data_IF_889282666868
#
_entry.id   IF_889282666868
#
_cell.length_a   1.000
_cell.length_b   1.000
_cell.length_c   1.000
_cell.angle_alpha   90.00
_cell.angle_beta   90.00
_cell.angle_gamma   90.00
#
_symmetry.space_group_name_H-M   'P 1'
#
loop_
_entity.id
_entity.type
_entity.pdbx_description
1 polymer ?
#
# COMPACT_ATOMS: atom_id res chain seq x y z
N UNK A 1 61.00 -99.57 17.78
CA UNK A 1 59.47 -100.16 17.28
C UNK A 1 58.45 -98.48 17.99
N UNK A 2 58.02 -98.20 16.65
CA UNK A 2 57.66 -96.32 16.89
C UNK A 2 55.69 -96.70 16.90
N UNK A 3 55.20 -95.09 17.36
CA UNK A 3 54.02 -95.23 16.79
C UNK A 3 53.08 -94.31 17.72
N UNK A 4 53.44 -93.19 18.11
CA UNK A 4 52.62 -91.74 17.04
C UNK A 4 51.38 -91.26 18.48
N UNK A 5 51.74 -90.15 18.53
CA UNK A 5 50.93 -89.09 19.30
C UNK A 5 50.94 -87.25 17.94
N UNK A 6 50.10 -87.13 17.44
CA UNK A 6 50.33 -86.04 16.80
C UNK A 6 48.93 -85.30 16.97
N UNK A 7 48.86 -83.89 17.47
CA UNK A 7 47.78 -82.52 16.94
C UNK A 7 48.45 -81.67 17.61
N UNK A 8 48.64 -80.44 16.63
CA UNK A 8 48.42 -79.65 16.00
C UNK A 8 48.56 -78.25 15.81
N UNK A 9 49.50 -77.96 14.70
CA UNK A 9 49.79 -76.53 14.33
C UNK A 9 50.37 -75.21 15.39
N UNK A 10 51.13 -73.96 15.52
CA UNK A 10 50.52 -72.83 14.16
C UNK A 10 51.74 -72.43 13.63
N UNK A 11 52.24 -72.06 12.38
CA UNK A 11 53.07 -71.05 12.07
C UNK A 11 52.78 -69.95 11.83
N UNK A 12 53.97 -68.71 12.26
CA UNK A 12 53.47 -67.38 12.29
C UNK A 12 54.29 -67.32 11.16
N UNK A 13 53.37 -65.94 9.86
CA UNK A 13 53.99 -65.71 9.47
C UNK A 13 53.64 -63.77 9.41
N UNK A 14 54.65 -63.18 9.48
CA UNK A 14 54.35 -61.59 9.34
C UNK A 14 53.85 -60.85 8.25
N UNK A 15 53.25 -60.31 7.70
CA UNK A 15 53.43 -59.31 6.46
C UNK A 15 52.82 -58.21 7.17
N UNK A 16 53.84 -56.78 6.38
CA UNK A 16 54.21 -55.63 6.84
C UNK A 16 52.94 -55.17 6.22
N UNK A 17 52.21 -53.82 6.28
CA UNK A 17 51.52 -53.28 5.65
C UNK A 17 51.58 -51.73 5.22
N UNK A 18 52.27 -51.27 4.72
CA UNK A 18 52.67 -49.46 4.74
C UNK A 18 50.87 -49.07 4.38
N UNK A 19 50.06 -48.04 5.77
CA UNK A 19 49.42 -47.30 5.63
C UNK A 19 49.63 -45.97 5.16
N UNK A 20 49.43 -45.63 3.41
CA UNK A 20 49.27 -44.59 2.94
C UNK A 20 48.29 -43.48 3.81
N UNK A 21 48.68 -42.43 4.76
CA UNK A 21 47.66 -41.37 5.34
C UNK A 21 46.97 -40.88 4.11
N UNK A 22 46.46 -40.38 3.52
CA UNK A 22 46.01 -39.48 2.91
C UNK A 22 45.15 -38.72 3.47
N UNK A 23 46.00 -37.39 3.61
CA UNK A 23 45.30 -36.11 4.15
C UNK A 23 44.37 -35.66 2.58
N UNK A 24 43.04 -35.97 3.61
CA UNK A 24 41.98 -35.18 2.62
C UNK A 24 42.16 -33.61 3.55
N UNK A 25 42.99 -32.75 2.80
CA UNK A 25 42.34 -31.38 3.41
C UNK A 25 41.05 -31.15 2.90
N UNK A 26 39.98 -31.10 3.89
CA UNK A 26 39.08 -30.71 3.40
C UNK A 26 38.94 -29.30 2.94
N UNK A 27 38.51 -29.67 1.57
CA UNK A 27 38.20 -28.53 0.49
C UNK A 27 37.17 -27.38 1.49
N UNK A 28 37.56 -26.31 2.28
CA UNK A 28 37.05 -25.47 2.61
C UNK A 28 35.83 -25.12 1.68
N UNK A 29 34.72 -25.59 1.47
CA UNK A 29 33.65 -24.58 0.89
C UNK A 29 33.71 -23.83 1.58
N UNK A 30 33.51 -22.53 1.61
CA UNK A 30 32.90 -21.63 2.22
C UNK A 30 31.44 -21.79 2.50
N UNK A 31 31.14 -22.58 3.48
CA UNK A 31 29.50 -22.51 3.45
C UNK A 31 29.08 -21.35 4.33
N UNK A 32 29.06 -20.20 3.42
CA UNK A 32 28.45 -19.45 4.09
C UNK A 32 27.57 -19.10 4.94
N UNK A 33 28.04 -19.02 6.07
CA UNK A 33 26.77 -18.99 7.38
C UNK A 33 25.56 -18.77 7.24
N UNK A 34 24.69 -19.62 7.26
CA UNK A 34 23.65 -18.93 7.34
C UNK A 34 23.17 -17.95 8.61
N UNK A 35 22.44 -16.95 8.10
CA UNK A 35 21.53 -16.26 9.18
C UNK A 35 20.78 -15.51 9.75
N UNK A 36 20.87 -15.66 10.93
CA UNK A 36 19.28 -15.86 12.09
C UNK A 36 19.15 -14.37 12.59
N UNK A 37 17.64 -14.48 12.55
CA UNK A 37 17.10 -12.96 12.72
C UNK A 37 16.20 -12.93 14.37
N UNK A 38 16.85 -13.42 15.38
CA UNK A 38 16.26 -13.81 16.68
C UNK A 38 14.81 -12.75 16.90
N UNK A 39 14.59 -11.56 16.34
CA UNK A 39 13.48 -11.21 16.31
C UNK A 39 12.17 -11.58 15.85
N UNK A 40 12.72 -12.23 14.73
CA UNK A 40 11.26 -13.10 13.80
C UNK A 40 10.85 -14.13 14.39
N UNK A 41 9.98 -14.52 14.33
CA UNK A 41 9.10 -15.65 15.78
C UNK A 41 8.88 -16.93 14.96
N UNK A 42 10.19 -17.74 15.48
CA UNK A 42 9.95 -18.77 14.30
C UNK A 42 9.92 -19.34 12.77
N UNK A 43 10.30 -18.20 12.36
CA UNK A 43 10.69 -17.62 11.24
C UNK A 43 9.04 -16.73 10.45
N UNK A 44 8.12 -16.55 11.50
CA UNK A 44 7.35 -15.85 11.00
C UNK A 44 8.02 -14.01 10.71
N UNK A 45 7.64 -13.33 9.76
CA UNK A 45 7.60 -12.35 9.73
C UNK A 45 7.73 -11.29 10.79
N UNK A 46 8.88 -10.17 10.94
CA UNK A 46 8.01 -8.77 11.97
C UNK A 46 7.44 -8.18 11.07
N UNK A 47 6.17 -8.16 11.82
CA UNK A 47 4.81 -7.28 11.02
C UNK A 47 5.31 -5.95 11.71
N UNK A 48 5.43 -4.63 11.22
CA UNK A 48 5.26 -3.58 11.06
C UNK A 48 4.34 -2.83 10.43
N UNK A 49 3.33 -1.79 10.90
CA UNK A 49 2.40 -0.75 10.48
C UNK A 49 2.94 0.40 10.25
N UNK A 50 2.69 1.16 9.17
CA UNK A 50 3.20 2.25 8.74
C UNK A 50 2.32 3.05 8.20
N UNK A 51 1.97 4.31 8.30
CA UNK A 51 0.41 4.69 7.81
C UNK A 51 1.80 5.53 6.01
N UNK A 52 0.78 5.76 5.31
CA UNK A 52 0.90 6.60 4.28
C UNK A 52 1.27 8.11 4.31
N UNK A 53 2.08 9.05 3.51
CA UNK A 53 2.83 9.84 3.94
C UNK A 53 3.83 10.09 4.95
N UNK A 54 4.28 9.04 5.20
CA UNK A 54 5.18 8.14 6.16
C UNK A 54 6.84 9.34 5.61
N UNK A 55 7.10 10.11 6.48
CA UNK A 55 8.37 11.40 6.12
C UNK A 55 9.38 10.51 5.74
N UNK A 56 10.63 11.33 5.25
CA UNK A 56 11.75 10.76 4.65
C UNK A 56 12.53 10.39 5.58
N UNK A 57 13.14 9.19 5.95
CA UNK A 57 13.95 9.17 6.81
C UNK A 57 13.36 8.76 8.22
N UNK A 58 12.14 8.21 8.27
CA UNK A 58 11.31 7.75 9.12
C UNK A 58 12.05 5.97 9.19
N UNK A 59 11.87 5.78 10.38
CA UNK A 59 12.69 4.39 10.56
C UNK A 59 11.23 3.50 10.61
N UNK A 60 10.44 2.01 9.61
CA UNK A 60 10.54 1.44 9.10
C UNK A 60 10.85 -0.08 10.24
N UNK A 61 12.09 -0.17 10.67
CA UNK A 61 12.18 -1.59 11.38
C UNK A 61 13.25 -1.34 11.71
N UNK A 62 13.56 -1.32 12.94
CA UNK A 62 15.03 -1.69 13.68
C UNK A 62 15.02 -3.10 14.34
N UNK A 63 16.09 -3.64 14.27
CA UNK A 63 16.40 -5.00 14.86
C UNK A 63 17.53 -5.77 14.54
N UNK A 64 18.16 -6.76 15.15
CA UNK A 64 19.16 -7.88 15.11
C UNK A 64 19.21 -8.81 13.79
N UNK A 65 20.60 -8.90 13.75
CA UNK A 65 20.82 -10.49 13.11
C UNK A 65 22.22 -11.16 13.57
N UNK A 66 22.32 -12.60 12.89
CA UNK A 66 23.34 -12.81 13.29
C UNK A 66 24.65 -13.56 12.09
N UNK A 67 25.38 -14.26 12.12
CA UNK A 67 26.49 -13.07 12.79
C UNK A 67 27.12 -11.73 12.25
N UNK A 68 26.72 -10.93 13.24
CA UNK A 68 27.34 -9.41 13.21
C UNK A 68 28.17 -9.05 11.65
N UNK A 69 29.01 -9.63 11.32
CA UNK A 69 29.39 -9.63 10.40
C UNK A 69 29.13 -10.09 8.93
N UNK A 70 28.04 -10.99 9.04
CA UNK A 70 27.54 -10.82 7.61
C UNK A 70 26.98 -9.68 6.76
N UNK A 71 27.11 -9.92 5.50
CA UNK A 71 26.93 -8.98 4.18
C UNK A 71 25.55 -9.05 4.35
N UNK A 72 24.29 -8.22 4.94
CA UNK A 72 23.16 -7.99 4.67
C UNK A 72 22.46 -6.86 3.66
N UNK A 73 21.50 -7.13 2.29
CA UNK A 73 20.99 -6.12 1.69
C UNK A 73 19.73 -7.02 1.59
N UNK A 74 18.88 -5.52 1.14
CA UNK A 74 17.48 -5.90 0.23
C UNK A 74 17.66 -6.22 -0.95
N UNK A 75 17.03 -7.85 -0.68
CA UNK A 75 17.14 -8.34 -2.37
C UNK A 75 15.81 -7.98 -3.22
N UNK A 76 14.74 -7.50 -2.53
CA UNK A 76 13.24 -7.45 -3.05
C UNK A 76 12.39 -6.77 -2.14
N UNK A 77 11.31 -6.32 -2.74
CA UNK A 77 10.62 -5.65 -2.25
C UNK A 77 8.87 -5.53 -3.02
N UNK A 78 8.20 -6.37 -2.56
CA UNK A 78 7.04 -6.99 -3.46
C UNK A 78 5.88 -6.82 -2.11
N UNK A 79 5.06 -5.95 -3.32
CA UNK A 79 3.50 -5.51 -2.91
C UNK A 79 3.00 -6.44 -2.97
N UNK A 80 1.88 -6.98 -2.28
CA UNK A 80 0.74 -7.75 -2.41
C UNK A 80 -0.72 -7.65 -3.19
N UNK A 81 -0.31 -6.04 -3.39
CA UNK A 81 -2.07 -5.88 -4.31
C UNK A 81 -1.75 -4.74 -5.60
N UNK A 82 -0.31 -4.45 -5.55
CA UNK A 82 0.28 -2.91 -6.18
C UNK A 82 1.08 -3.51 -7.13
N UNK A 83 1.84 -4.57 -7.71
CA UNK A 83 2.35 -5.23 -8.28
C UNK A 83 2.87 -4.35 -9.43
N UNK A 84 2.62 -3.15 -9.83
CA UNK A 84 3.28 -2.64 -11.24
C UNK A 84 4.10 -1.06 -10.07
N UNK A 85 3.84 -1.33 -8.73
CA UNK A 85 4.53 0.10 -8.00
C UNK A 85 6.17 -0.61 -7.69
N UNK A 86 6.41 0.29 -7.98
CA UNK A 86 8.16 0.41 -7.48
C UNK A 86 8.37 0.49 -6.30
N UNK A 87 8.35 -0.08 -5.00
CA UNK A 87 8.46 0.25 -3.97
C UNK A 87 9.81 0.34 -3.65
N UNK A 88 11.53 -0.65 -4.04
CA UNK A 88 12.30 -0.76 -3.86
C UNK A 88 13.17 0.69 -3.51
N UNK A 89 13.05 1.56 -4.15
CA UNK A 89 14.01 2.85 -4.26
C UNK A 89 13.55 3.56 -2.93
N UNK A 90 12.49 3.35 -2.35
CA UNK A 90 11.38 4.24 -1.25
C UNK A 90 12.06 3.50 -0.22
N UNK A 91 13.18 2.71 0.66
CA UNK A 91 13.64 2.47 1.04
C UNK A 91 15.47 2.13 1.28
N UNK A 92 15.93 2.50 2.20
CA UNK A 92 17.33 2.27 2.79
C UNK A 92 17.31 1.36 3.38
N UNK A 93 18.50 0.59 3.51
CA UNK A 93 18.82 -0.46 4.81
C UNK A 93 20.19 -0.22 5.23
N UNK A 94 20.20 -0.01 6.64
CA UNK A 94 21.61 0.80 7.66
C UNK A 94 22.18 -0.43 8.31
N UNK A 95 23.12 -0.89 8.66
CA UNK A 95 23.74 -1.87 9.21
C UNK A 95 24.86 -1.19 10.14
N UNK A 96 25.22 -1.90 11.24
CA UNK A 96 26.06 -1.49 12.56
C UNK A 96 26.89 -2.77 12.44
N UNK A 97 27.91 -2.94 12.92
CA UNK A 97 29.20 -3.81 13.18
C UNK A 97 28.86 -5.03 13.85
N UNK A 98 27.77 -4.09 15.19
CA UNK A 98 27.39 -5.48 15.98
C UNK A 98 26.10 -6.44 15.64
N UNK A 99 25.69 -6.35 14.18
CA UNK A 99 24.79 -6.90 13.91
C UNK A 99 23.53 -6.33 13.98
N UNK A 100 23.10 -4.92 13.83
CA UNK A 100 21.94 -4.67 14.18
C UNK A 100 21.65 -3.80 12.41
N UNK A 101 20.47 -3.49 12.40
CA UNK A 101 19.78 -3.41 10.99
C UNK A 101 19.19 -2.28 11.20
N UNK A 102 18.62 -1.14 10.63
CA UNK A 102 17.62 -0.37 10.52
C UNK A 102 17.25 0.14 8.42
N UNK A 103 15.86 -0.46 8.59
CA UNK A 103 15.64 0.19 7.68
C UNK A 103 14.08 1.41 7.93
N UNK A 104 14.81 2.30 6.69
CA UNK A 104 14.15 3.94 7.17
C UNK A 104 13.57 4.09 5.39
N UNK A 105 12.27 4.76 5.09
CA UNK A 105 11.85 5.76 4.32
C UNK A 105 12.91 6.51 3.88
N UNK A 106 13.24 6.28 2.37
CA UNK A 106 14.06 7.43 1.67
C UNK A 106 13.02 8.26 0.39
N UNK A 107 11.89 7.63 0.48
CA UNK A 107 10.75 8.65 -0.34
C UNK A 107 9.67 8.20 0.52
N UNK A 108 8.55 8.91 0.22
CA UNK A 108 7.17 9.12 0.93
C UNK A 108 7.15 8.14 0.33
N UNK A 109 5.92 7.15 1.72
CA UNK A 109 5.33 5.76 0.96
C UNK A 109 3.57 6.53 0.64
N UNK A 110 3.29 6.25 -0.35
CA UNK A 110 2.16 6.48 -1.00
C UNK A 110 1.22 5.33 -1.70
N UNK A 111 -0.06 5.18 -1.40
CA UNK A 111 -0.83 4.60 -1.90
C UNK A 111 -1.41 5.03 -3.05
N UNK A 112 -1.98 4.13 -4.18
CA UNK A 112 -2.85 5.07 -5.25
C UNK A 112 -3.94 5.87 -4.69
N UNK A 113 -4.16 6.88 -5.39
CA UNK A 113 -5.31 7.71 -4.77
C UNK A 113 -5.99 7.36 -5.63
N UNK A 114 -7.98 7.81 -5.83
CA UNK A 114 -8.68 8.01 -5.98
C UNK A 114 -8.42 8.47 -7.44
N UNK A 115 -8.83 7.10 -8.80
CA UNK A 115 -9.96 5.94 -8.33
C UNK A 115 -9.64 5.13 -7.99
N UNK A 116 -8.75 4.67 -7.14
CA UNK A 116 -8.13 3.36 -6.45
C UNK A 116 -9.23 3.51 -4.83
N UNK A 117 -9.59 2.07 -4.97
CA UNK A 117 -9.98 1.12 -3.84
C UNK A 117 -9.04 0.85 -2.59
N UNK A 118 -7.80 1.16 -2.76
CA UNK A 118 -6.65 0.28 -2.08
C UNK A 118 -6.11 1.14 -1.03
N UNK A 119 -6.84 0.81 0.38
CA UNK A 119 -6.61 1.71 1.65
C UNK A 119 -5.86 1.02 2.51
N UNK A 120 -5.27 -0.52 1.67
CA UNK A 120 -3.47 -0.81 2.29
C UNK A 120 -2.87 -1.58 1.76
N UNK A 121 -1.89 -1.63 1.80
CA UNK A 121 -0.67 -2.90 0.73
C UNK A 121 -0.29 -3.98 2.30
N UNK A 122 0.76 -4.81 1.64
CA UNK A 122 1.73 -5.56 2.32
C UNK A 122 2.65 -5.66 1.19
N UNK A 123 3.68 -4.85 1.90
CA UNK A 123 4.87 -5.27 1.35
C UNK A 123 6.00 -6.46 1.78
N UNK A 124 6.26 -6.90 1.44
CA UNK A 124 7.19 -8.33 2.01
C UNK A 124 8.67 -7.97 1.40
N UNK A 125 9.57 -7.55 2.56
CA UNK A 125 10.60 -7.28 2.61
C UNK A 125 11.56 -8.38 2.42
N UNK A 126 12.22 -8.91 1.67
CA UNK A 126 13.14 -10.09 1.31
C UNK A 126 14.52 -9.40 1.61
N UNK A 127 15.32 -9.65 2.82
CA UNK A 127 16.76 -9.60 2.78
C UNK A 127 17.34 -10.83 1.90
N UNK A 128 19.09 -10.20 1.38
CA UNK A 128 19.75 -11.14 1.07
C UNK A 128 20.69 -10.89 2.05
N UNK A 129 21.03 -12.25 3.01
CA UNK A 129 22.49 -12.05 3.90
C UNK A 129 23.05 -13.46 3.80
N UNK A 130 24.80 -12.78 3.30
CA UNK A 130 25.41 -13.66 2.92
C UNK A 130 25.06 -14.74 1.82
N UNK A 131 23.93 -13.95 0.42
CA UNK A 131 23.87 -14.48 -0.64
C UNK A 131 22.68 -15.99 -0.69
N UNK A 132 21.61 -16.01 1.19
CA UNK A 132 20.87 -16.26 0.77
C UNK A 132 19.74 -15.18 1.10
N UNK A 133 18.47 -16.37 1.11
CA UNK A 133 17.57 -14.70 0.93
C UNK A 133 16.63 -15.33 1.95
N UNK A 134 16.10 -14.48 2.61
CA UNK A 134 15.69 -14.27 3.87
C UNK A 134 14.09 -13.39 3.87
N UNK A 135 12.97 -13.88 4.20
CA UNK A 135 11.22 -13.53 4.25
C UNK A 135 11.72 -13.09 5.29
N UNK A 136 12.19 -12.04 6.39
CA UNK A 136 11.75 -11.81 8.05
C UNK A 136 11.22 -10.26 7.99
N UNK A 137 10.43 -9.86 7.22
CA UNK A 137 10.04 -8.55 7.43
C UNK A 137 8.94 -8.31 6.56
N UNK A 138 7.41 -7.65 7.06
CA UNK A 138 6.37 -7.51 6.16
C UNK A 138 5.74 -6.01 6.52
N UNK A 139 5.77 -5.18 5.90
CA UNK A 139 5.20 -3.99 6.49
C UNK A 139 3.77 -3.62 5.51
N UNK A 140 2.77 -3.39 6.28
CA UNK A 140 1.41 -2.88 6.15
C UNK A 140 1.65 -1.35 6.25
N UNK A 141 1.20 -1.26 4.48
CA UNK A 141 0.65 0.62 4.64
C UNK A 141 -0.58 0.87 4.72
N UNK A 142 -1.04 1.12 5.36
CA UNK A 142 -2.24 1.70 5.24
C UNK A 142 -2.62 3.26 5.15
N UNK A 143 -3.45 3.08 4.25
CA UNK A 143 -4.52 4.54 4.15
C UNK A 143 -4.73 5.72 5.56
N UNK A 144 -4.27 6.81 4.53
CA UNK A 144 -4.89 7.98 6.06
C UNK A 144 -5.93 9.20 5.40
N UNK A 145 -7.13 9.30 6.06
CA UNK A 145 -8.04 10.55 5.03
C UNK A 145 -7.31 11.65 5.17
N UNK A 146 -6.53 12.38 4.70
CA UNK A 146 -5.80 13.06 4.38
C UNK A 146 -5.78 14.73 3.32
N UNK A 147 -6.96 13.89 2.42
CA UNK A 147 -7.83 14.77 1.45
C UNK A 147 -8.76 15.25 2.19
N UNK A 148 -9.60 16.58 1.85
CA UNK A 148 -10.66 16.93 1.86
C UNK A 148 -11.58 17.06 0.60
N UNK A 149 -12.93 16.93 0.56
CA UNK A 149 -13.43 17.10 -0.64
C UNK A 149 -12.60 18.41 -1.63
N UNK A 150 -12.50 18.53 -2.59
CA UNK A 150 -12.22 19.78 -3.37
C UNK A 150 -12.98 20.28 -4.47
N UNK A 151 -13.49 21.29 -4.61
CA UNK A 151 -14.38 21.94 -5.11
C UNK A 151 -13.88 22.46 -6.77
N UNK A 152 -14.07 21.62 -8.52
CA UNK A 152 -13.95 22.18 -9.43
C UNK A 152 -14.45 22.76 -10.46
N UNK A 153 -14.13 23.31 -11.21
CA UNK A 153 -14.45 24.64 -12.01
C UNK A 153 -14.55 25.98 -12.04
N UNK A 154 -15.40 26.53 -12.35
CA UNK A 154 -15.73 27.90 -12.18
C UNK A 154 -16.38 28.05 -11.28
N UNK A 155 -16.24 28.76 -9.94
CA UNK A 155 -16.46 29.03 -8.88
C UNK A 155 -16.94 30.54 -8.48
N UNK A 156 -17.83 31.46 -8.71
CA UNK A 156 -19.00 30.43 -8.12
C UNK A 156 -20.02 29.85 -9.24
N UNK A 157 -20.33 28.68 -8.94
CA UNK A 157 -21.22 27.86 -9.87
C UNK A 157 -22.62 28.51 -9.95
N UNK A 158 -23.37 28.76 -11.16
CA UNK A 158 -24.49 29.48 -11.61
C UNK A 158 -25.16 28.49 -12.25
N UNK A 159 -26.25 28.41 -12.02
CA UNK A 159 -27.74 27.60 -12.80
C UNK A 159 -28.62 28.48 -13.11
N UNK A 160 -29.31 28.20 -14.24
CA UNK A 160 -30.33 29.05 -14.59
C UNK A 160 -31.82 27.90 -14.52
N UNK A 161 -32.76 28.68 -13.77
CA UNK A 161 -33.70 27.90 -13.28
C UNK A 161 -35.49 28.70 -14.05
N UNK A 162 -36.11 28.21 -14.59
CA UNK A 162 -36.61 28.83 -14.93
C UNK A 162 -38.32 29.08 -13.98
N UNK A 163 -38.57 30.21 -13.70
CA UNK A 163 -40.13 30.19 -12.44
C UNK A 163 -41.05 29.10 -12.96
N UNK A 164 -41.45 29.26 -13.95
CA UNK A 164 -42.58 28.00 -14.29
C UNK A 164 -41.96 26.60 -13.81
N UNK A 165 -41.14 26.20 -13.39
CA UNK A 165 -40.54 24.94 -13.15
C UNK A 165 -42.17 24.68 -12.10
N UNK A 166 -42.35 23.27 -12.18
CA UNK A 166 -42.85 22.13 -11.23
C UNK A 166 -42.64 22.32 -10.56
N UNK A 167 -43.14 22.39 -9.55
CA UNK A 167 -42.53 21.66 -7.78
C UNK A 167 -42.00 20.03 -8.39
N UNK A 168 -41.55 19.98 -7.64
CA UNK A 168 -40.48 18.28 -7.94
C UNK A 168 -39.94 18.21 -8.92
N UNK A 169 -39.71 19.47 -9.79
CA UNK A 169 -38.92 19.40 -10.67
C UNK A 169 -36.81 19.23 -10.52
N UNK A 170 -36.12 18.58 -10.74
CA UNK A 170 -34.98 18.30 -10.42
C UNK A 170 -33.94 18.67 -11.74
N UNK A 171 -32.86 19.33 -10.85
CA UNK A 171 -32.33 20.29 -12.24
C UNK A 171 -30.62 19.37 -11.85
N UNK A 172 -30.01 19.63 -12.63
CA UNK A 172 -28.42 18.70 -12.81
C UNK A 172 -27.48 19.99 -12.67
N UNK A 173 -26.82 20.07 -11.39
CA UNK A 173 -25.80 21.13 -11.28
C UNK A 173 -24.58 21.32 -11.86
N UNK A 174 -24.24 21.82 -11.64
CA UNK A 174 -22.39 22.08 -12.50
C UNK A 174 -21.42 22.23 -11.41
N UNK A 175 -21.96 21.43 -10.16
CA UNK A 175 -21.15 21.28 -9.02
C UNK A 175 -20.63 19.91 -9.01
N UNK A 176 -18.85 20.13 -9.10
CA UNK A 176 -18.22 19.11 -8.93
C UNK A 176 -17.26 18.75 -7.69
N UNK A 177 -17.55 18.10 -6.73
CA UNK A 177 -16.48 17.87 -5.51
C UNK A 177 -15.98 16.60 -5.74
N UNK A 178 -14.56 16.58 -5.66
CA UNK A 178 -13.79 15.14 -5.41
C UNK A 178 -13.16 15.29 -4.26
N UNK A 179 -12.83 13.88 -3.54
CA UNK A 179 -12.00 13.70 -2.06
C UNK A 179 -10.88 12.50 -2.76
N UNK A 180 -9.62 12.82 -3.01
CA UNK A 180 -8.62 11.84 -3.46
C UNK A 180 -8.11 10.55 -2.56
N UNK A 181 -8.38 10.80 -1.65
CA UNK A 181 -8.54 9.43 -0.36
C UNK A 181 -8.55 8.10 -1.19
N UNK A 182 -8.13 6.92 -1.22
CA UNK A 182 -8.79 5.32 -1.39
C UNK A 182 -9.91 5.32 -1.25
N UNK A 183 -10.99 5.77 -1.58
CA UNK A 183 -12.33 5.24 -0.68
C UNK A 183 -12.84 4.59 -1.52
N UNK A 184 -13.81 3.16 -1.37
CA UNK A 184 -14.61 2.14 -2.30
C UNK A 184 -16.19 3.29 -2.72
N UNK A 185 -15.88 4.27 -2.13
CA UNK A 185 -17.35 4.99 -2.65
C UNK A 185 -17.23 6.68 -2.76
N UNK A 186 -17.68 7.67 -3.52
CA UNK A 186 -17.69 9.09 -3.16
C UNK A 186 -18.00 9.05 -2.52
N UNK A 187 -17.28 9.62 -0.92
CA UNK A 187 -17.64 9.68 0.33
C UNK A 187 -18.21 11.21 0.39
N UNK A 188 -18.24 11.75 -0.79
CA UNK A 188 -18.34 13.30 -0.52
C UNK A 188 -19.63 13.21 -0.46
N UNK A 189 -20.18 13.69 0.80
CA UNK A 189 -21.71 14.18 1.26
C UNK A 189 -21.78 15.93 1.06
N UNK A 190 -22.95 15.79 0.17
CA UNK A 190 -23.10 17.64 0.39
C UNK A 190 -24.56 18.13 0.71
N UNK A 191 -24.06 19.35 1.31
CA UNK A 191 -25.19 20.28 1.95
C UNK A 191 -25.36 21.30 2.31
N UNK A 192 -26.66 22.09 1.74
CA UNK A 192 -26.28 23.51 2.10
C UNK A 192 -26.80 24.06 3.51
N UNK A 193 -25.82 24.77 3.52
CA UNK A 193 -25.49 25.73 4.88
C UNK A 193 -26.11 27.07 4.93
N UNK A 194 -26.42 27.66 3.76
CA UNK A 194 -27.19 28.83 3.99
C UNK A 194 -28.04 29.47 2.44
N UNK A 195 -28.64 30.51 2.60
CA UNK A 195 -29.16 30.77 1.10
C UNK A 195 -30.47 29.75 0.86
N UNK A 196 -30.62 29.18 1.14
CA UNK A 196 -31.85 28.49 1.20
C UNK A 196 -32.89 28.24 2.42
N UNK A 197 -33.02 29.46 3.22
CA UNK A 197 -33.67 29.00 4.46
C UNK A 197 -35.27 28.67 4.58
N UNK A 198 -35.79 29.29 3.60
CA UNK A 198 -37.50 28.92 3.29
C UNK A 198 -37.40 26.99 3.07
N UNK A 199 -36.34 26.82 2.69
CA UNK A 199 -36.05 25.11 2.74
C UNK A 199 -36.63 25.06 0.93
N UNK A 200 -36.29 25.72 0.06
CA UNK A 200 -36.99 25.94 -1.51
C UNK A 200 -36.65 24.60 -2.36
N UNK A 201 -34.87 24.30 -1.87
CA UNK A 201 -34.26 23.62 -2.94
C UNK A 201 -33.58 21.90 -1.45
N UNK A 202 -33.59 21.03 -2.20
CA UNK A 202 -32.72 19.99 -1.62
C UNK A 202 -31.77 19.71 -2.59
N UNK A 203 -30.81 18.84 -2.19
CA UNK A 203 -29.93 18.49 -2.89
C UNK A 203 -30.36 17.00 -3.18
N UNK A 204 -29.47 15.96 -4.73
CA UNK A 204 -29.60 14.97 -3.89
C UNK A 204 -28.49 14.47 -5.22
N UNK A 205 -27.49 13.59 -4.53
CA UNK A 205 -26.15 12.89 -5.54
C UNK A 205 -27.19 11.88 -6.59
N UNK A 206 -27.05 12.17 -7.70
CA UNK A 206 -27.81 11.19 -8.72
C UNK A 206 -26.87 10.00 -8.74
N UNK A 207 -27.79 8.57 -8.11
CA UNK A 207 -26.88 6.98 -8.51
C UNK A 207 -27.03 6.95 -9.70
N UNK A 208 -27.66 7.43 -10.59
CA UNK A 208 -27.40 6.67 -12.41
C UNK A 208 -27.07 7.90 -13.47
N UNK A 209 -26.66 8.85 -13.19
CA UNK A 209 -25.97 9.70 -13.75
C UNK A 209 -24.58 10.17 -13.30
N UNK A 210 -23.55 10.14 -14.27
CA UNK A 210 -22.19 10.55 -13.89
C UNK A 210 -21.91 11.47 -14.65
N UNK A 211 -20.98 12.28 -14.03
CA UNK A 211 -20.39 13.80 -15.12
C UNK A 211 -20.01 12.77 -16.17
N UNK A 212 -19.84 13.61 -17.46
CA UNK A 212 -19.14 13.21 -18.69
C UNK A 212 -17.72 13.03 -18.60
N UNK A 213 -16.71 12.03 -18.90
CA UNK A 213 -15.86 12.40 -18.71
C UNK A 213 -14.70 13.41 -19.31
N UNK A 214 -15.31 13.63 -21.16
CA UNK A 214 -14.46 14.41 -22.00
C UNK A 214 -14.88 16.04 -20.89
N UNK A 215 -15.40 16.32 -20.32
CA UNK A 215 -15.88 17.42 -19.28
C UNK A 215 -15.20 18.14 -18.51
N UNK A 216 -14.63 16.79 -17.81
CA UNK A 216 -13.93 16.66 -16.44
C UNK A 216 -12.83 17.88 -16.61
N UNK A 217 -12.06 18.39 -15.53
CA UNK A 217 -11.38 18.73 -14.88
C UNK A 217 -9.77 18.13 -15.62
N UNK A 218 -8.48 18.89 -16.01
CA UNK A 218 -7.25 17.99 -16.62
C UNK A 218 -6.45 17.41 -15.43
N UNK A 219 -7.32 17.13 -14.13
CA UNK A 219 -6.72 16.41 -12.77
C UNK A 219 -7.26 15.39 -12.84
N UNK A 220 -8.47 15.27 -13.58
CA UNK A 220 -9.26 13.94 -13.74
C UNK A 220 -8.64 13.19 -14.97
N UNK A 221 -7.55 12.56 -15.01
CA UNK A 221 -6.70 12.03 -15.88
C UNK A 221 -6.81 10.33 -16.20
N UNK A 222 -6.96 9.57 -17.09
CA UNK A 222 -7.28 8.44 -17.36
C UNK A 222 -8.65 8.19 -17.58
N UNK A 223 -8.35 6.75 -17.95
CA UNK A 223 -9.38 5.93 -17.96
C UNK A 223 -10.50 5.50 -17.34
N UNK A 224 -11.28 6.18 -16.38
CA UNK A 224 -12.01 5.73 -15.33
C UNK A 224 -13.46 5.18 -15.74
N UNK A 225 -13.81 4.14 -15.33
CA UNK A 225 -14.72 3.32 -15.34
C UNK A 225 -16.20 4.16 -14.92
N UNK A 226 -17.35 3.98 -15.29
CA UNK A 226 -18.80 4.91 -14.89
C UNK A 226 -18.53 4.90 -13.49
N UNK A 227 -18.58 4.06 -12.99
CA UNK A 227 -18.43 3.38 -11.10
C UNK A 227 -17.45 3.91 -10.53
N UNK A 228 -16.37 4.75 -11.20
CA UNK A 228 -15.23 5.80 -10.77
C UNK A 228 -15.61 7.40 -11.33
N UNK A 229 -16.41 7.79 -12.14
CA UNK A 229 -16.61 8.84 -12.57
C UNK A 229 -17.89 9.72 -11.00
N UNK A 230 -17.49 10.64 -10.57
CA UNK A 230 -18.09 11.64 -9.65
C UNK A 230 -19.31 11.19 -10.14
N UNK A 231 -20.69 11.54 -9.35
CA UNK A 231 -22.34 11.72 -9.12
C UNK A 231 -22.55 12.78 -9.71
N UNK A 232 -23.52 13.52 -10.36
CA UNK A 232 -23.74 14.43 -10.82
C UNK A 232 -24.79 14.62 -9.39
N UNK A 233 -24.64 16.10 -8.94
CA UNK A 233 -25.00 16.59 -7.99
C UNK A 233 -26.03 16.99 -8.62
N UNK A 234 -28.07 16.84 -8.08
CA UNK A 234 -28.78 17.54 -8.67
C UNK A 234 -29.41 18.25 -7.39
N UNK A 235 -30.36 19.18 -8.13
CA UNK A 235 -30.79 20.08 -7.10
C UNK A 235 -32.39 19.93 -6.97
N UNK A 236 -33.24 19.18 -6.24
CA UNK A 236 -34.62 19.31 -6.18
C UNK A 236 -35.34 20.48 -5.77
N UNK A 237 -36.03 21.28 -6.51
CA UNK A 237 -37.27 22.46 -6.25
C UNK A 237 -38.33 21.57 -5.47
N UNK A 238 -38.33 21.85 -4.31
CA UNK A 238 -39.63 22.09 -3.40
C UNK A 238 -40.65 22.41 -3.07
N UNK A 239 -40.78 24.23 -3.33
CA UNK A 239 -41.26 25.10 -3.23
C UNK A 239 -41.42 25.72 -3.94
N UNK A 240 -42.94 26.77 -4.90
CA UNK A 240 -42.74 27.25 -6.07
C UNK A 240 -41.52 28.54 -6.08
N UNK A 241 -41.46 28.70 -7.15
CA UNK A 241 -40.58 30.41 -7.99
C UNK A 241 -41.54 30.93 -8.36
N UNK A 242 -41.88 31.80 -7.16
CA UNK A 242 -42.95 32.99 -7.57
C UNK A 242 -41.99 34.60 -7.94
N UNK A 243 -41.82 34.85 -9.03
CA UNK A 243 -41.22 36.18 -9.17
C UNK A 243 -42.12 37.61 -9.12
N UNK A 244 -43.37 37.60 -9.13
CA UNK A 244 -44.22 38.46 -9.10
C UNK A 244 -44.11 38.82 -7.73
N UNK A 245 -43.81 38.19 -6.98
CA UNK A 245 -43.40 39.17 -5.54
C UNK A 245 -42.24 38.19 -4.98
N UNK A 246 -41.58 37.94 -5.47
CA UNK A 246 -40.68 37.19 -4.48
C UNK A 246 -39.12 37.52 -5.44
N UNK A 247 -38.13 36.31 -4.79
CA UNK A 247 -36.94 36.26 -5.02
C UNK A 247 -36.31 35.83 -6.55
N UNK A 248 -35.36 36.72 -7.32
CA UNK A 248 -35.15 36.13 -8.54
C UNK A 248 -34.05 35.41 -8.69
N UNK A 249 -33.25 35.75 -7.41
CA UNK A 249 -31.63 34.88 -7.34
C UNK A 249 -31.75 34.33 -5.95
N UNK A 250 -31.09 33.35 -5.87
CA UNK A 250 -30.92 32.52 -5.01
C UNK A 250 -29.33 32.12 -4.90
N UNK A 251 -28.48 32.70 -3.42
CA UNK A 251 -27.31 32.58 -3.45
C UNK A 251 -26.82 31.62 -2.13
N UNK A 252 -26.56 29.92 -2.84
CA UNK A 252 -26.43 29.05 -1.99
C UNK A 252 -25.17 28.86 -1.31
N UNK A 253 -25.16 28.49 0.08
CA UNK A 253 -23.75 27.95 0.82
C UNK A 253 -23.71 26.21 0.53
N UNK A 254 -22.99 26.05 -0.57
CA UNK A 254 -22.93 24.40 -0.21
C UNK A 254 -21.10 24.00 0.50
N UNK A 255 -21.98 22.98 1.23
CA UNK A 255 -20.76 22.13 1.61
C UNK A 255 -20.58 20.49 1.34
N UNK A 256 -19.24 20.79 1.11
CA UNK A 256 -18.74 18.63 0.79
C UNK A 256 -17.84 18.38 2.37
N UNK A 257 -17.90 16.95 2.59
CA UNK A 257 -17.68 16.30 3.72
C UNK A 257 -17.37 15.12 3.31
#
# INVERSE_FOLDING_TARGET
MALRTLSLRIHLRTLLLTALLTLALPLLVDAQQACLFPESDDGHPILVNVTEGALVGSIVVESTFEPADAELLIASINSGNLAQEEYRERFELQTTAKGQFVIRTRKPLSLPPYPSIVEETFLYINLLCNGQQYSVITVRVQSVNDHAPWFYGQIPYRIGVKESAPLGTTFETPILALDWDPAQQYGVTFAIESGNEDGTFELEAAKDIVHNPNALPIEFTGHWTTEQLPPVLRMKLVKPLDYDYGKRKYSLIISAT
#
